data_IF_029317566041
#
_entry.id   IF_029317566041
#
_cell.length_a   1.000
_cell.length_b   1.000
_cell.length_c   1.000
_cell.angle_alpha   90.00
_cell.angle_beta   90.00
_cell.angle_gamma   90.00
#
_symmetry.space_group_name_H-M   'P 1'
#
loop_
_entity.id
_entity.type
_entity.pdbx_description
1 polymer ?
#
# COMPACT_ATOMS: atom_id res chain seq x y z
N UNK A 1 10.93 -2.48 16.64
CA UNK A 1 10.87 -3.90 16.02
C UNK A 1 9.43 -4.47 17.28
N UNK A 2 8.61 -5.51 16.98
CA UNK A 2 7.67 -5.71 18.41
C UNK A 2 8.03 -6.29 19.35
N UNK A 3 7.14 -6.12 20.41
CA UNK A 3 7.56 -5.96 22.04
C UNK A 3 7.89 -7.68 21.77
N UNK A 4 7.21 -8.80 21.76
CA UNK A 4 7.97 -10.45 21.84
C UNK A 4 7.84 -10.54 20.34
N UNK A 5 8.20 -10.61 19.59
CA UNK A 5 9.13 -11.17 18.23
C UNK A 5 7.97 -12.46 17.71
N UNK A 6 6.89 -12.16 16.74
CA UNK A 6 6.57 -13.67 16.46
C UNK A 6 6.98 -13.98 15.21
N UNK A 7 6.50 -15.46 14.85
CA UNK A 7 7.65 -16.45 13.29
C UNK A 7 7.07 -15.18 12.46
N UNK A 8 8.30 -15.26 11.36
CA UNK A 8 8.24 -14.22 10.33
C UNK A 8 8.03 -12.90 10.81
N UNK A 9 8.40 -12.18 11.22
CA UNK A 9 8.70 -10.50 12.11
C UNK A 9 9.17 -9.79 11.27
N UNK A 10 10.43 -10.38 10.85
CA UNK A 10 11.62 -9.74 10.08
C UNK A 10 11.65 -9.88 8.53
N UNK A 11 11.73 -8.99 7.71
CA UNK A 11 11.52 -8.80 6.08
C UNK A 11 12.74 -10.10 5.54
N UNK A 12 12.46 -11.00 4.61
CA UNK A 12 13.26 -12.08 4.12
C UNK A 12 14.58 -11.04 3.58
N UNK A 13 14.76 -9.66 3.36
CA UNK A 13 15.52 -9.06 2.62
C UNK A 13 16.40 -8.22 3.75
N UNK A 14 15.97 -8.23 5.03
CA UNK A 14 15.98 -7.23 6.17
C UNK A 14 18.13 -7.03 6.08
N UNK A 15 18.75 -8.61 5.63
CA UNK A 15 20.35 -8.43 5.55
C UNK A 15 20.19 -7.59 4.52
N UNK A 16 20.29 -7.22 3.58
CA UNK A 16 20.35 -6.22 2.33
C UNK A 16 20.36 -4.68 2.62
N UNK A 17 19.70 -4.11 4.04
CA UNK A 17 19.92 -2.86 3.91
C UNK A 17 19.15 -2.14 3.10
N UNK A 18 19.84 -1.26 2.69
CA UNK A 18 19.43 -0.23 1.48
C UNK A 18 19.94 -0.60 -0.08
N UNK A 19 20.53 -2.28 -0.08
CA UNK A 19 20.78 -2.74 -1.18
C UNK A 19 19.24 -3.86 -1.78
N UNK A 20 18.54 -3.56 -0.56
CA UNK A 20 17.33 -4.46 -1.19
C UNK A 20 16.46 -4.68 -2.64
N UNK A 21 16.98 -2.97 -3.24
CA UNK A 21 16.25 -2.99 -4.54
C UNK A 21 16.87 -3.72 -5.62
N UNK A 22 17.63 -4.51 -5.06
CA UNK A 22 18.17 -5.66 -6.32
C UNK A 22 17.39 -6.69 -6.31
N UNK A 23 16.78 -7.14 -5.53
CA UNK A 23 15.27 -8.23 -5.45
C UNK A 23 14.47 -8.18 -6.79
N UNK A 24 14.37 -6.82 -7.06
CA UNK A 24 13.76 -6.57 -8.49
C UNK A 24 14.11 -6.53 -9.68
N UNK A 25 16.17 -6.21 -9.65
CA UNK A 25 16.32 -6.56 -10.63
C UNK A 25 16.25 -7.67 -11.40
N UNK A 26 16.23 -8.55 -11.31
CA UNK A 26 15.84 -9.75 -12.42
C UNK A 26 14.53 -9.68 -12.94
N UNK A 27 13.50 -9.37 -11.79
CA UNK A 27 11.98 -8.58 -13.09
C UNK A 27 12.09 -7.82 -14.00
N UNK A 28 12.85 -6.74 -13.00
CA UNK A 28 12.66 -5.61 -14.37
C UNK A 28 13.26 -5.72 -15.67
N UNK A 29 14.41 -6.35 -15.67
CA UNK A 29 15.34 -6.59 -16.38
C UNK A 29 14.94 -7.60 -17.71
N UNK A 30 13.82 -8.30 -17.12
CA UNK A 30 13.64 -9.67 -18.19
C UNK A 30 11.84 -8.49 -18.51
N UNK A 31 11.26 -7.80 -17.64
CA UNK A 31 9.89 -6.99 -18.39
C UNK A 31 10.78 -6.29 -19.69
N UNK A 32 11.71 -5.46 -19.33
CA UNK A 32 12.44 -4.28 -20.29
C UNK A 32 12.61 -4.99 -21.54
N UNK A 33 13.53 -6.33 -21.50
CA UNK A 33 13.58 -7.24 -22.57
C UNK A 33 12.91 -7.73 -23.10
N UNK A 34 11.93 -8.22 -22.50
CA UNK A 34 10.89 -8.85 -23.74
C UNK A 34 10.19 -7.38 -24.06
N UNK A 35 9.97 -6.74 -23.62
CA UNK A 35 9.46 -5.06 -24.29
C UNK A 35 10.30 -4.78 -25.61
N UNK A 36 11.12 -4.90 -25.66
CA UNK A 36 12.08 -4.64 -26.16
C UNK A 36 12.50 -5.55 -27.96
N UNK A 37 12.65 -6.76 -27.47
CA UNK A 37 13.02 -7.48 -28.05
C UNK A 37 11.60 -8.16 -28.71
N UNK A 38 11.06 -8.09 -27.99
CA UNK A 38 9.37 -8.95 -28.92
C UNK A 38 8.89 -8.12 -29.84
N UNK A 39 8.21 -8.58 -30.80
CA UNK A 39 7.35 -7.75 -31.74
C UNK A 39 6.08 -7.03 -31.32
N UNK A 40 5.91 -6.34 -32.06
CA UNK A 40 4.35 -5.11 -30.84
C UNK A 40 3.39 -6.24 -30.81
N UNK A 41 2.71 -7.53 -31.64
CA UNK A 41 1.83 -8.37 -31.42
C UNK A 41 2.15 -9.16 -30.54
N UNK A 42 2.98 -9.54 -29.90
CA UNK A 42 4.13 -10.62 -29.21
C UNK A 42 4.03 -9.91 -27.48
N UNK A 43 4.10 -8.48 -27.79
CA UNK A 43 4.39 -8.05 -26.36
C UNK A 43 3.37 -7.37 -25.13
N UNK A 44 3.58 -8.17 -24.38
CA UNK A 44 3.14 -7.67 -23.06
C UNK A 44 3.26 -6.53 -22.68
N UNK A 45 2.63 -5.37 -22.68
CA UNK A 45 2.87 -3.68 -22.63
C UNK A 45 2.74 -3.85 -21.00
N UNK A 46 1.34 -4.49 -20.27
CA UNK A 46 1.07 -4.74 -19.02
C UNK A 46 2.39 -5.19 -18.21
N UNK A 47 2.97 -6.08 -18.62
CA UNK A 47 3.92 -6.47 -17.87
C UNK A 47 5.28 -5.59 -17.60
N UNK A 48 5.59 -4.87 -18.70
CA UNK A 48 6.72 -3.33 -18.42
C UNK A 48 6.30 -2.47 -17.73
N UNK A 49 4.85 -2.69 -18.01
CA UNK A 49 4.58 -0.72 -17.16
C UNK A 49 4.39 -1.78 -15.54
N UNK A 50 4.73 -2.53 -14.84
CA UNK A 50 4.73 -2.63 -13.84
C UNK A 50 5.67 -1.75 -13.11
N UNK A 51 6.40 -1.83 -13.67
CA UNK A 51 7.61 -0.72 -13.06
C UNK A 51 7.37 0.73 -13.06
N UNK A 52 6.44 1.03 -13.95
CA UNK A 52 5.67 2.73 -13.50
C UNK A 52 4.75 2.92 -12.82
N UNK A 53 3.95 1.34 -12.46
CA UNK A 53 3.57 1.51 -11.22
C UNK A 53 4.33 1.62 -10.17
N UNK A 54 5.49 0.37 -9.88
CA UNK A 54 6.28 0.58 -8.72
C UNK A 54 7.31 1.77 -8.75
N UNK A 55 7.28 2.51 -9.57
CA UNK A 55 8.07 3.99 -9.50
C UNK A 55 6.96 5.05 -9.11
N UNK A 56 5.50 4.57 -9.42
CA UNK A 56 4.81 5.94 -9.30
C UNK A 56 4.06 5.39 -7.31
N UNK A 57 4.29 4.24 -7.39
CA UNK A 57 4.10 3.73 -5.71
C UNK A 57 5.47 4.89 -4.87
N UNK A 58 6.13 4.73 -5.36
CA UNK A 58 7.32 5.28 -4.71
C UNK A 58 7.61 6.70 -4.48
N UNK A 59 7.03 7.56 -6.07
CA UNK A 59 7.12 9.40 -6.11
C UNK A 59 5.63 9.66 -5.01
N UNK A 60 4.66 9.00 -5.39
CA UNK A 60 3.32 9.13 -4.54
C UNK A 60 3.76 9.26 -2.94
N UNK A 61 3.98 8.32 -2.49
CA UNK A 61 4.53 7.94 -0.91
C UNK A 61 5.80 9.43 -0.77
N UNK A 62 6.17 9.33 -1.41
CA UNK A 62 7.71 10.76 -0.78
C UNK A 62 6.92 12.02 -1.22
N UNK A 63 6.01 11.73 -2.10
CA UNK A 63 5.08 13.40 -1.84
C UNK A 63 4.82 13.66 -0.40
N UNK A 64 3.85 12.14 -0.12
CA UNK A 64 2.50 12.36 0.73
C UNK A 64 4.24 12.80 2.38
N UNK A 65 5.24 12.13 2.27
CA UNK A 65 6.01 12.13 3.26
C UNK A 65 6.45 13.60 3.51
N UNK A 66 6.85 14.42 2.46
CA UNK A 66 7.30 15.35 2.05
C UNK A 66 6.09 16.53 2.32
N UNK A 67 5.00 16.14 1.85
CA UNK A 67 3.71 17.31 2.40
C UNK A 67 3.49 17.04 3.75
N UNK A 68 3.24 16.06 4.40
CA UNK A 68 2.95 16.12 6.04
C UNK A 68 4.32 16.90 6.80
N UNK A 69 5.43 16.16 6.34
CA UNK A 69 6.41 16.75 7.11
C UNK A 69 6.70 18.41 7.29
N UNK A 70 6.47 18.82 6.08
CA UNK A 70 6.09 20.39 5.72
C UNK A 70 5.02 21.21 6.18
N UNK A 71 4.04 20.56 6.88
CA UNK A 71 2.74 20.57 7.76
C UNK A 71 2.83 20.69 8.84
N UNK A 72 3.65 19.74 9.30
CA UNK A 72 4.41 19.55 10.90
C UNK A 72 4.95 20.76 11.06
N UNK A 73 6.13 20.95 10.45
CA UNK A 73 6.96 22.43 10.54
C UNK A 73 6.47 23.53 10.45
N UNK A 74 5.21 23.70 9.71
CA UNK A 74 4.66 25.09 9.95
C UNK A 74 3.83 25.35 11.23
N UNK A 75 3.38 23.86 11.46
CA UNK A 75 2.58 24.08 13.26
C UNK A 75 1.05 24.42 12.89
N UNK A 76 0.76 24.62 11.30
CA UNK A 76 -1.12 24.57 11.82
C UNK A 76 -1.77 23.47 11.49
N UNK A 77 -2.82 23.31 11.47
CA UNK A 77 -3.56 22.17 11.66
C UNK A 77 -2.79 20.69 11.94
N UNK A 78 -2.04 20.35 13.15
CA UNK A 78 -2.08 19.50 12.91
C UNK A 78 -2.90 18.59 14.02
N UNK A 79 -2.56 17.05 13.84
CA UNK A 79 -3.94 17.12 14.74
C UNK A 79 -3.24 16.19 16.05
N UNK A 80 -2.09 15.93 16.18
CA UNK A 80 -0.91 16.18 17.56
C UNK A 80 0.22 16.20 17.55
N UNK A 81 0.06 17.40 18.59
CA UNK A 81 0.52 18.71 18.70
C UNK A 81 1.70 18.28 19.19
N UNK A 82 2.51 17.43 18.82
CA UNK A 82 4.02 16.83 19.20
C UNK A 82 5.17 16.82 17.82
N UNK A 83 6.30 17.04 18.41
CA UNK A 83 7.53 16.75 17.46
C UNK A 83 7.88 15.46 17.13
N UNK A 84 8.15 14.74 15.58
CA UNK A 84 8.84 13.98 14.92
C UNK A 84 9.75 13.51 15.52
N UNK A 85 9.96 12.51 16.24
CA UNK A 85 11.23 12.31 17.44
C UNK A 85 12.31 11.22 15.96
N UNK A 86 13.56 11.36 16.44
CA UNK A 86 14.65 11.12 15.20
C UNK A 86 14.60 9.26 15.71
N UNK A 87 14.55 8.85 16.75
CA UNK A 87 14.45 7.40 16.50
C UNK A 87 13.13 6.89 15.97
N UNK A 88 11.88 7.73 16.23
CA UNK A 88 10.51 7.14 15.05
C UNK A 88 10.98 7.44 13.50
N UNK A 89 11.87 8.33 13.26
CA UNK A 89 12.53 7.97 11.76
C UNK A 89 13.18 7.00 11.14
N UNK A 90 14.03 6.80 12.55
CA UNK A 90 14.77 5.30 12.15
C UNK A 90 14.29 4.30 11.86
N UNK A 91 13.36 3.93 12.68
CA UNK A 91 12.18 2.92 12.76
C UNK A 91 11.16 2.72 11.63
N UNK A 92 11.08 4.01 11.08
CA UNK A 92 10.19 3.72 9.80
C UNK A 92 10.75 3.82 8.63
N UNK A 93 12.61 3.87 8.68
CA UNK A 93 12.70 4.44 7.53
C UNK A 93 12.83 2.87 6.52
N UNK A 94 12.54 1.66 6.45
CA UNK A 94 11.91 0.77 5.72
C UNK A 94 10.50 0.40 4.81
N UNK A 95 9.67 1.63 4.95
CA UNK A 95 8.44 1.87 4.47
C UNK A 95 8.37 1.49 3.45
N UNK A 96 9.47 1.28 2.53
CA UNK A 96 9.44 0.65 1.32
C UNK A 96 9.50 -0.57 1.02
N UNK A 97 9.82 -1.67 2.29
CA UNK A 97 9.79 -2.51 1.75
C UNK A 97 8.61 -3.54 1.52
N UNK A 98 7.24 -3.34 1.85
CA UNK A 98 6.12 -3.24 1.05
C UNK A 98 6.07 -3.03 -0.06
N UNK A 99 6.31 -1.96 -0.76
CA UNK A 99 6.28 -1.99 -2.29
C UNK A 99 7.33 -2.82 -2.82
N UNK A 100 8.53 -3.20 -2.45
CA UNK A 100 8.81 -4.22 -3.00
C UNK A 100 8.68 -5.85 -2.95
N UNK A 101 7.89 -6.11 -1.67
CA UNK A 101 7.00 -7.09 -1.58
C UNK A 101 5.84 -7.21 -3.12
N UNK A 102 5.05 -6.13 -3.04
CA UNK A 102 3.84 -5.81 -3.75
C UNK A 102 4.42 -5.88 -4.89
N UNK A 103 6.01 -5.54 -5.25
CA UNK A 103 6.38 -5.59 -6.35
C UNK A 103 6.74 -7.12 -7.44
N UNK A 104 7.14 -7.89 -6.26
CA UNK A 104 7.43 -9.06 -6.48
C UNK A 104 6.46 -10.11 -7.18
N UNK A 105 4.99 -9.76 -6.02
CA UNK A 105 3.65 -10.20 -6.30
C UNK A 105 3.28 -10.11 -7.65
N UNK A 106 3.11 -8.79 -7.70
CA UNK A 106 2.81 -8.06 -9.10
C UNK A 106 3.46 -8.89 -10.42
N UNK A 107 4.61 -8.70 -10.46
CA UNK A 107 5.27 -9.75 -11.19
C UNK A 107 5.15 -11.24 -11.29
N UNK A 108 5.27 -11.70 -10.25
CA UNK A 108 5.02 -13.26 -10.50
C UNK A 108 3.68 -13.06 -10.81
N UNK A 109 2.63 -12.35 -10.23
CA UNK A 109 0.99 -12.62 -10.92
C UNK A 109 0.56 -12.47 -12.29
N UNK A 110 1.24 -11.46 -12.62
CA UNK A 110 1.76 -11.36 -14.29
C UNK A 110 2.04 -12.54 -14.95
N UNK A 111 3.02 -12.92 -14.41
CA UNK A 111 3.99 -14.17 -15.49
C UNK A 111 2.92 -15.17 -15.62
N UNK A 112 2.54 -15.91 -14.01
CA UNK A 112 2.33 -17.34 -14.19
C UNK A 112 0.97 -17.25 -13.63
N UNK A 113 -0.17 -16.07 -13.44
CA UNK A 113 -1.50 -16.45 -13.45
C UNK A 113 -2.00 -16.16 -14.31
N UNK A 114 -3.24 -17.46 -15.02
CA UNK A 114 -3.83 -16.80 -16.08
C UNK A 114 -4.86 -15.58 -16.06
N UNK A 115 -5.05 -14.69 -17.12
CA UNK A 115 -5.52 -14.10 -17.03
C UNK A 115 -4.85 -12.72 -16.71
N UNK A 116 -3.91 -12.73 -16.02
CA UNK A 116 -2.91 -11.39 -15.51
C UNK A 116 -2.17 -10.93 -16.49
N UNK A 117 -2.04 -11.62 -17.78
CA UNK A 117 -1.06 -11.54 -19.03
C UNK A 117 -1.90 -10.26 -20.12
N UNK A 118 -0.57 -9.61 -21.10
CA UNK A 118 -1.44 -8.66 -21.91
C UNK A 118 -3.09 -8.20 -21.67
N UNK A 119 -2.85 -7.64 -20.30
CA UNK A 119 -4.02 -6.66 -20.13
C UNK A 119 -4.40 -5.79 -21.24
N UNK A 120 -5.51 -4.96 -20.93
CA UNK A 120 -5.69 -4.09 -21.80
C UNK A 120 -5.55 -2.79 -20.63
N UNK A 121 -5.17 -1.71 -21.92
CA UNK A 121 -4.75 -0.29 -20.81
C UNK A 121 -6.47 -0.48 -20.30
N UNK A 122 -7.50 -0.06 -20.39
CA UNK A 122 -8.76 0.16 -19.59
C UNK A 122 -10.16 -0.77 -20.06
N UNK A 123 -10.42 -0.98 -18.99
CA UNK A 123 -12.03 -1.51 -19.34
C UNK A 123 -12.45 -1.02 -17.66
N UNK A 124 -13.78 -0.91 -17.96
CA UNK A 124 -14.34 -0.03 -16.93
C UNK A 124 -15.48 -0.98 -16.05
N UNK A 125 -15.72 -2.30 -16.27
CA UNK A 125 -15.96 -2.95 -15.33
C UNK A 125 -15.19 -3.45 -14.58
N UNK A 126 -14.10 -3.92 -14.79
CA UNK A 126 -12.62 -4.02 -13.28
C UNK A 126 -12.95 -2.94 -12.66
N UNK A 127 -12.64 -1.77 -12.73
CA UNK A 127 -12.89 -0.88 -11.68
C UNK A 127 -14.35 -0.26 -10.87
N UNK A 128 -15.49 -0.99 -11.23
CA UNK A 128 -16.96 -0.82 -10.12
C UNK A 128 -16.48 -2.36 -9.56
N UNK A 129 -16.77 -3.37 -10.37
CA UNK A 129 -16.07 -4.63 -9.52
C UNK A 129 -14.88 -4.22 -8.46
N UNK A 130 -14.06 -4.06 -8.86
CA UNK A 130 -12.54 -3.82 -6.91
C UNK A 130 -13.46 -2.48 -6.39
N UNK A 131 -14.08 -1.54 -6.46
CA UNK A 131 -14.70 -0.69 -6.05
C UNK A 131 -15.90 -1.42 -4.73
N UNK A 132 -16.72 -2.06 -5.72
CA UNK A 132 -17.66 -3.44 -4.28
C UNK A 132 -17.19 -3.92 -4.00
N UNK A 133 -16.14 -4.60 -4.47
CA UNK A 133 -15.30 -5.85 -3.58
C UNK A 133 -14.30 -4.95 -2.49
N UNK A 134 -14.11 -3.93 -2.75
CA UNK A 134 -13.19 -3.02 -1.65
C UNK A 134 -14.35 -2.21 -0.40
N UNK A 135 -15.14 -2.01 -0.93
CA UNK A 135 -16.04 -0.95 0.42
C UNK A 135 -16.93 -2.00 1.19
N UNK A 136 -17.13 -3.28 0.39
CA UNK A 136 -17.58 -4.21 1.27
C UNK A 136 -16.71 -5.33 1.83
N UNK A 137 -16.40 -6.60 1.14
CA UNK A 137 -15.66 -7.72 1.65
C UNK A 137 -14.35 -7.30 2.33
N UNK A 138 -13.77 -6.14 1.67
CA UNK A 138 -12.38 -6.15 1.85
C UNK A 138 -12.30 -5.12 3.41
N UNK A 139 -13.16 -3.79 3.24
CA UNK A 139 -13.32 -3.21 4.37
C UNK A 139 -13.78 -4.38 5.81
N UNK A 140 -14.57 -5.09 5.53
CA UNK A 140 -14.98 -5.84 6.57
C UNK A 140 -14.13 -6.66 7.29
N UNK A 141 -13.51 -7.82 6.35
CA UNK A 141 -12.19 -8.53 6.74
C UNK A 141 -11.25 -7.76 6.92
N UNK A 142 -10.87 -6.69 6.60
CA UNK A 142 -9.68 -5.34 7.18
C UNK A 142 -9.80 -5.40 8.41
N UNK A 143 -11.15 -4.68 9.10
CA UNK A 143 -11.72 -4.39 10.59
C UNK A 143 -11.45 -5.20 11.24
N UNK A 144 -11.79 -6.79 11.02
CA UNK A 144 -11.75 -7.81 11.73
C UNK A 144 -10.80 -8.47 12.18
N UNK A 145 -9.69 -8.45 11.21
CA UNK A 145 -8.24 -8.97 11.17
C UNK A 145 -7.86 -7.58 11.69
N UNK A 146 -7.50 -6.39 12.13
CA UNK A 146 -6.92 -5.13 12.45
C UNK A 146 -7.30 -5.09 14.15
N UNK A 147 -8.86 -5.75 14.10
CA UNK A 147 -9.04 -5.91 15.63
C UNK A 147 -8.96 -6.82 16.24
N UNK A 148 -8.43 -8.12 15.85
CA UNK A 148 -7.71 -9.17 16.33
C UNK A 148 -6.49 -8.82 16.41
N UNK A 149 -5.45 -8.29 15.63
CA UNK A 149 -3.86 -7.64 15.67
C UNK A 149 -3.79 -7.08 17.14
N UNK A 150 -5.20 -6.02 17.97
CA UNK A 150 -5.31 -5.77 19.05
C UNK A 150 -5.03 -6.54 20.13
N UNK A 151 -5.91 -7.71 19.74
CA UNK A 151 -5.76 -8.71 20.66
C UNK A 151 -4.30 -9.31 21.45
N UNK A 152 -4.06 -9.24 23.00
CA UNK A 152 -2.48 -9.29 23.54
C UNK A 152 -1.43 -9.64 23.41
N UNK A 153 -2.11 -10.97 22.40
CA UNK A 153 -1.23 -12.64 21.89
C UNK A 153 -0.50 -11.67 20.44
N UNK A 154 -1.51 -10.93 19.71
CA UNK A 154 -0.97 -10.93 18.39
C UNK A 154 -0.39 -9.02 18.36
N UNK A 155 -0.88 -8.36 19.56
CA UNK A 155 -0.45 -7.07 19.62
C UNK A 155 0.69 -6.81 20.13
N UNK A 156 1.27 -7.60 20.81
CA UNK A 156 2.71 -7.94 21.16
C UNK A 156 3.50 -8.26 20.41
N UNK A 157 3.20 -9.47 19.62
CA UNK A 157 4.08 -9.81 18.38
C UNK A 157 3.93 -9.77 16.86
N UNK A 158 2.83 -8.90 16.55
CA UNK A 158 2.85 -8.15 15.27
C UNK A 158 2.87 -7.35 15.08
N UNK A 159 1.50 -6.38 15.87
CA UNK A 159 1.16 -4.78 15.65
C UNK A 159 1.64 -3.91 16.69
N UNK A 160 2.43 -4.34 18.02
CA UNK A 160 2.81 -3.08 19.05
C UNK A 160 3.74 -2.32 18.40
N UNK A 161 4.89 -2.70 17.10
CA UNK A 161 5.57 -2.40 16.62
C UNK A 161 5.07 -0.87 15.89
N UNK A 162 3.59 -1.05 15.01
CA UNK A 162 3.02 0.09 14.16
C UNK A 162 2.84 1.30 15.52
N UNK A 163 2.00 0.69 16.39
CA UNK A 163 2.02 1.54 17.14
C UNK A 163 2.99 2.42 17.90
N UNK A 164 3.92 1.44 18.24
CA UNK A 164 5.57 2.43 18.29
C UNK A 164 5.57 3.93 18.14
N UNK A 165 5.07 4.19 17.03
CA UNK A 165 5.04 5.34 15.77
C UNK A 165 3.68 5.93 16.52
N UNK A 166 4.29 7.12 17.00
CA UNK A 166 2.91 8.40 17.99
C UNK A 166 2.87 9.06 17.39
N UNK A 167 3.78 9.70 16.74
CA UNK A 167 3.44 10.92 15.65
C UNK A 167 3.18 10.46 14.08
N UNK A 168 2.20 10.10 13.81
CA UNK A 168 1.51 9.93 12.77
C UNK A 168 2.24 10.63 11.34
N UNK A 169 3.00 9.70 10.71
CA UNK A 169 3.15 9.89 9.56
C UNK A 169 2.48 8.82 8.05
N UNK A 170 2.81 9.93 6.71
CA UNK A 170 1.75 8.78 6.03
C UNK A 170 2.59 7.50 5.79
N UNK A 171 3.96 7.28 5.91
CA UNK A 171 4.66 5.79 5.80
C UNK A 171 4.30 4.80 7.06
N UNK A 172 3.88 5.50 8.50
CA UNK A 172 3.20 4.79 9.59
C UNK A 172 2.56 3.84 9.19
N UNK A 173 1.44 3.97 7.92
CA UNK A 173 0.44 3.23 7.76
C UNK A 173 1.20 1.77 7.15
N UNK A 174 2.00 1.61 6.58
CA UNK A 174 3.02 0.50 6.43
C UNK A 174 4.57 0.17 7.03
N UNK A 175 4.64 0.81 8.07
CA UNK A 175 5.33 -0.12 9.36
C UNK A 175 4.62 -1.20 9.93
N UNK A 176 4.86 -2.63 9.67
CA UNK A 176 4.34 -3.46 9.71
C UNK A 176 5.25 -4.56 9.70
N UNK A 177 5.44 -5.65 10.56
CA UNK A 177 6.11 -7.22 10.24
C UNK A 177 5.83 -7.73 9.46
N UNK A 178 6.49 -8.51 8.47
CA UNK A 178 6.58 -9.03 7.44
C UNK A 178 5.42 -9.50 7.28
N UNK A 179 4.75 -11.00 8.54
CA UNK A 179 4.07 -11.91 8.35
C UNK A 179 2.47 -10.97 8.54
N UNK A 180 2.32 -9.79 8.93
CA UNK A 180 1.30 -9.22 8.81
C UNK A 180 1.17 -8.26 7.63
N UNK A 181 2.10 -7.78 7.03
CA UNK A 181 1.98 -7.29 5.99
C UNK A 181 1.54 -8.65 4.95
N UNK A 182 1.99 -9.84 4.84
CA UNK A 182 1.77 -10.62 4.17
C UNK A 182 0.34 -11.05 4.46
N UNK A 183 -0.78 -10.82 5.41
CA UNK A 183 -1.90 -11.38 5.17
C UNK A 183 -2.78 -9.83 5.04
N UNK A 184 -2.07 -9.11 5.54
CA UNK A 184 -2.74 -7.36 4.35
C UNK A 184 -2.42 -7.41 2.50
N UNK A 185 -1.41 -7.73 2.29
CA UNK A 185 -1.26 -7.63 0.74
C UNK A 185 -2.40 -9.19 0.41
N UNK A 186 -2.75 -10.21 0.99
CA UNK A 186 -3.39 -10.89 0.45
C UNK A 186 -5.06 -10.33 0.80
N UNK A 187 -5.53 -9.80 1.86
CA UNK A 187 -6.57 -9.28 2.03
C UNK A 187 -6.40 -8.02 0.44
N UNK A 188 -5.68 -7.09 0.15
CA UNK A 188 -6.53 -6.06 -0.53
C UNK A 188 -5.94 -6.42 -2.25
N UNK A 189 -5.18 -7.94 -2.23
CA UNK A 189 -5.36 -8.73 -3.30
C UNK A 189 -6.30 -9.04 -3.73
N UNK A 190 -7.86 -9.42 -3.04
CA UNK A 190 -8.99 -10.14 -3.48
C UNK A 190 -9.75 -9.08 -4.71
N UNK A 191 -9.62 -7.68 -4.79
CA UNK A 191 -10.30 -6.99 -5.69
C UNK A 191 -9.40 -7.36 -6.98
N UNK A 192 -8.14 -7.12 -7.09
CA UNK A 192 -7.35 -7.86 -7.76
C UNK A 192 -7.67 -8.94 -8.83
N UNK A 193 -7.36 -10.04 -8.10
CA UNK A 193 -7.96 -11.42 -8.26
C UNK A 193 -9.12 -11.49 -9.00
N UNK A 194 -10.42 -11.31 -8.29
CA UNK A 194 -11.40 -11.02 -8.71
C UNK A 194 -11.63 -10.29 -10.25
N UNK A 195 -11.01 -9.08 -10.59
CA UNK A 195 -10.69 -8.59 -11.79
C UNK A 195 -10.47 -9.41 -12.63
N UNK A 196 -9.48 -10.51 -12.28
CA UNK A 196 -8.62 -11.45 -13.01
C UNK A 196 -9.41 -12.46 -13.30
N UNK A 197 -10.09 -13.17 -12.16
CA UNK A 197 -11.17 -14.13 -12.44
C UNK A 197 -12.41 -13.84 -13.32
N UNK A 198 -12.64 -12.69 -13.04
CA UNK A 198 -13.80 -11.99 -14.19
C UNK A 198 -13.75 -11.94 -15.69
N UNK A 199 -12.17 -11.51 -16.00
CA UNK A 199 -11.57 -11.43 -17.36
C UNK A 199 -11.85 -9.94 -17.45
N UNK A 200 -12.46 -8.85 -16.21
CA UNK A 200 -12.74 -7.71 -16.22
C UNK A 200 -11.49 -6.28 -16.14
N UNK A 201 -10.43 -7.54 -15.28
CA UNK A 201 -9.12 -6.67 -15.44
C UNK A 201 -8.59 -5.90 -16.26
N UNK A 202 -7.68 -4.35 -16.15
CA UNK A 202 -6.78 -3.30 -16.98
C UNK A 202 -6.07 -2.77 -16.17
N UNK A 203 -5.16 -2.21 -16.95
CA UNK A 203 -4.06 -2.02 -16.72
C UNK A 203 -4.41 -0.50 -15.39
N UNK A 204 -5.50 0.19 -16.08
CA UNK A 204 -5.99 1.54 -15.49
C UNK A 204 -6.41 1.04 -14.20
N UNK A 205 -7.66 -0.21 -14.10
CA UNK A 205 -8.06 -0.81 -13.08
C UNK A 205 -7.17 -1.08 -11.54
N UNK A 206 -5.90 -1.57 -12.24
CA UNK A 206 -5.10 -2.68 -11.30
C UNK A 206 -4.13 -0.96 -10.72
N UNK A 207 -3.62 0.12 -11.31
CA UNK A 207 -2.90 0.81 -11.30
C UNK A 207 -3.61 1.84 -9.97
N UNK A 208 -4.76 1.95 -11.08
CA UNK A 208 -5.70 3.27 -9.95
C UNK A 208 -6.47 2.41 -8.83
N UNK A 209 -6.29 1.12 -8.42
CA UNK A 209 -6.74 0.60 -7.04
C UNK A 209 -5.69 0.40 -6.38
N UNK A 210 -4.05 0.35 -6.41
CA UNK A 210 -2.82 0.61 -6.18
C UNK A 210 -2.77 1.87 -5.50
N UNK A 211 -3.44 3.00 -6.22
CA UNK A 211 -3.34 4.30 -5.99
C UNK A 211 -3.86 4.44 -4.77
N UNK A 212 -4.93 4.12 -5.43
CA UNK A 212 -5.85 4.39 -3.91
C UNK A 212 -5.72 3.87 -2.66
N UNK A 213 -5.57 2.22 -2.55
CA UNK A 213 -4.92 2.30 -1.35
C UNK A 213 -3.60 2.76 -0.69
N UNK A 214 -2.30 3.16 -1.69
CA UNK A 214 -1.53 4.13 -0.90
C UNK A 214 -2.04 5.44 -0.75
N UNK A 215 -2.92 5.90 -1.71
CA UNK A 215 -3.46 7.27 -1.10
C UNK A 215 -4.30 7.34 0.09
N UNK A 216 -5.37 6.06 -0.03
CA UNK A 216 -5.85 6.28 1.36
C UNK A 216 -5.33 6.14 2.65
N UNK A 217 -4.37 5.48 2.69
CA UNK A 217 -3.46 4.78 3.89
C UNK A 217 -2.37 6.01 4.16
N UNK A 218 -1.98 6.91 3.20
CA UNK A 218 -1.22 7.50 3.51
C UNK A 218 -1.69 8.94 3.79
N UNK A 219 -3.08 9.52 3.21
CA UNK A 219 -3.83 10.47 3.84
C UNK A 219 -4.44 10.13 5.13
N UNK A 220 -4.77 9.06 5.56
CA UNK A 220 -5.23 8.53 6.84
C UNK A 220 -4.39 8.80 7.81
N UNK A 221 -2.76 8.85 7.71
CA UNK A 221 -1.86 8.60 8.55
C UNK A 221 -1.00 10.24 8.62
N UNK A 222 -1.70 11.07 8.26
CA UNK A 222 -0.68 12.32 7.15
C UNK A 222 -0.13 13.38 8.49
N UNK A 223 -1.21 13.28 10.02
CA UNK A 223 -1.13 13.91 11.27
C UNK A 223 -0.93 15.75 10.77
N UNK A 224 -2.11 15.89 9.76
CA UNK A 224 -3.00 17.03 9.89
C UNK A 224 -3.99 17.56 9.34
N UNK A 225 -4.93 17.87 9.49
CA UNK A 225 -6.63 17.86 9.35
C UNK A 225 -6.29 18.79 7.32
N UNK A 226 -6.61 17.97 6.62
CA UNK A 226 -7.18 18.49 5.21
C UNK A 226 -8.75 18.53 4.95
N UNK A 227 -9.50 17.75 5.98
CA UNK A 227 -11.20 18.15 5.67
C UNK A 227 -11.54 18.48 6.90
N UNK A 228 -12.32 20.00 5.98
CA UNK A 228 -12.70 20.69 7.08
C UNK A 228 -14.26 20.25 7.93
N UNK A 229 -13.99 20.41 9.16
CA UNK A 229 -15.05 20.50 9.90
C UNK A 229 -16.16 20.85 9.45
N UNK A 230 -16.92 21.85 8.20
CA UNK A 230 -17.88 22.45 8.33
C UNK A 230 -18.83 21.12 7.05
N UNK A 231 -18.17 20.39 6.56
CA UNK A 231 -18.73 19.45 6.07
C UNK A 231 -19.49 18.21 6.84
N UNK A 232 -18.92 18.15 8.16
CA UNK A 232 -19.62 17.53 9.11
C UNK A 232 -20.96 18.10 9.91
N UNK A 233 -20.74 19.39 9.87
CA UNK A 233 -21.74 20.32 10.45
C UNK A 233 -22.82 20.06 9.63
N UNK A 234 -22.43 20.27 8.00
CA UNK A 234 -23.73 20.86 7.27
C UNK A 234 -24.33 18.82 6.46
N UNK A 235 -23.89 17.91 6.67
CA UNK A 235 -23.99 16.42 6.64
C UNK A 235 -23.31 15.34 8.03
N UNK A 236 -24.32 15.69 8.59
CA UNK A 236 -23.18 14.92 10.36
C UNK A 236 -23.09 13.31 9.51
N UNK A 237 -23.91 12.49 8.91
CA UNK A 237 -23.67 11.47 8.66
C UNK A 237 -22.38 11.03 7.28
N UNK A 238 -21.97 12.09 6.81
CA UNK A 238 -20.83 12.11 6.12
C UNK A 238 -19.58 11.53 6.75
N UNK A 239 -19.91 11.43 8.44
CA UNK A 239 -18.45 10.56 9.15
C UNK A 239 -18.69 9.42 9.41
N UNK A 240 -19.27 8.74 8.46
CA UNK A 240 -19.60 7.14 8.21
C UNK A 240 -19.06 6.61 7.02
N UNK A 241 -18.97 7.87 6.01
CA UNK A 241 -18.64 7.21 4.68
C UNK A 241 -17.75 7.70 4.70
N UNK A 242 -16.94 8.67 5.11
CA UNK A 242 -15.54 9.55 4.38
C UNK A 242 -14.43 9.15 5.57
N UNK A 243 -13.65 8.54 5.36
CA UNK A 243 -12.34 8.01 5.82
C UNK A 243 -11.39 10.03 5.98
N UNK A 244 -10.95 10.02 6.98
CA UNK A 244 -10.24 10.77 7.31
C UNK A 244 -8.94 11.16 8.01
N UNK A 245 -8.00 12.03 7.71
CA UNK A 245 -7.09 12.06 8.63
C UNK A 245 -7.33 11.87 10.29
N UNK A 246 -6.41 10.58 10.99
CA UNK A 246 -6.72 10.52 12.39
C UNK A 246 -5.13 10.26 13.05
#
# INVERSE_FOLDING_TARGET
MASVPGILTEWPWKRLGSLKYVILAPWIIHSTWLFVANDAKERDVSYFLMLGVVLWRIIHNQIWISLSRYRTAKGNGRILDRGLEFEQVDRENNWDDQILFNALLFYTGSRHLPGAQKLPLWRPHGVLLSIVLHAGPVEFLYYWFHRALHHHYLYSRYHSHHHSSIVTQPITSVIHPFAEHMVYSALFFIPILATILTRTISMASFAGYVTYIDFMNNMGHCNFELIPNWLFSLFPPLKYFMYTPS
#
